data_IF_546613422835
#
_entry.id   IF_546613422835
#
_cell.length_a   1.000
_cell.length_b   1.000
_cell.length_c   1.000
_cell.angle_alpha   90.00
_cell.angle_beta   90.00
_cell.angle_gamma   90.00
#
_symmetry.space_group_name_H-M   'P 1'
#
loop_
_entity.id
_entity.type
_entity.pdbx_description
1 polymer ?
#
# COMPACT_ATOMS: atom_id res chain seq x y z
N UNK A 1 -7.16 32.83 -3.86
CA UNK A 1 -6.45 32.50 -4.51
C UNK A 1 -5.91 31.20 -4.52
N UNK A 2 -6.12 30.16 -6.02
CA UNK A 2 -5.22 29.12 -5.95
C UNK A 2 -3.81 28.86 -5.73
N UNK A 3 -3.39 28.05 -5.29
CA UNK A 3 -2.15 27.95 -4.83
C UNK A 3 -2.20 26.37 -5.79
N UNK A 4 -0.83 26.75 -6.51
CA UNK A 4 -0.06 25.94 -7.65
C UNK A 4 1.09 25.34 -7.09
N UNK A 5 1.15 24.20 -7.30
CA UNK A 5 2.73 23.35 -6.64
C UNK A 5 2.94 22.34 -8.23
N UNK A 6 4.71 22.47 -8.55
CA UNK A 6 4.79 21.91 -9.00
C UNK A 6 5.19 20.74 -8.97
N UNK A 7 4.66 19.47 -9.76
CA UNK A 7 5.16 18.15 -9.96
C UNK A 7 6.17 17.71 -10.87
N UNK A 8 6.56 16.91 -10.53
CA UNK A 8 7.40 16.11 -11.99
C UNK A 8 6.97 15.61 -12.57
N UNK A 9 5.80 15.00 -12.32
CA UNK A 9 4.76 13.74 -13.04
C UNK A 9 3.80 14.33 -13.97
N UNK A 10 3.45 15.39 -13.23
CA UNK A 10 1.96 15.93 -13.48
C UNK A 10 1.97 17.15 -13.98
N UNK A 11 3.08 18.75 -14.04
CA UNK A 11 3.37 19.35 -14.12
C UNK A 11 2.91 20.41 -12.97
N UNK A 12 2.05 20.78 -13.48
CA UNK A 12 0.87 22.01 -12.53
C UNK A 12 -0.22 21.84 -11.83
N UNK A 13 -0.30 21.37 -10.91
CA UNK A 13 -1.42 20.76 -9.64
C UNK A 13 -1.59 22.05 -9.10
N UNK A 14 -3.24 22.68 -9.13
CA UNK A 14 -3.85 23.02 -8.82
C UNK A 14 -4.59 23.15 -7.00
N UNK A 15 -4.42 23.94 -6.17
CA UNK A 15 -5.70 23.64 -5.39
C UNK A 15 -6.35 24.99 -4.94
N UNK A 16 -7.61 24.91 -4.29
CA UNK A 16 -8.83 25.84 -4.29
C UNK A 16 -7.80 26.29 -2.75
N UNK A 17 -8.45 27.34 -2.22
CA UNK A 17 -8.23 27.99 -0.99
C UNK A 17 -8.13 26.79 0.48
N UNK A 18 -9.25 25.85 0.17
CA UNK A 18 -9.75 25.29 1.72
C UNK A 18 -8.51 24.21 1.17
N UNK A 19 -8.22 23.45 0.10
CA UNK A 19 -7.17 22.74 -0.07
C UNK A 19 -5.80 22.83 0.17
N UNK A 20 -5.94 24.45 0.11
CA UNK A 20 -4.43 25.28 0.40
C UNK A 20 -4.16 25.03 2.03
N UNK A 21 -4.82 25.29 2.52
CA UNK A 21 -5.99 25.39 4.17
C UNK A 21 -5.44 24.39 4.90
N UNK A 22 -5.63 23.09 4.33
CA UNK A 22 -5.53 21.59 4.64
C UNK A 22 -3.84 21.42 4.29
N UNK A 23 -3.63 21.48 3.15
CA UNK A 23 -2.13 21.21 3.16
C UNK A 23 -0.69 21.71 3.67
N UNK A 24 -1.48 23.40 4.51
CA UNK A 24 -0.70 23.62 5.55
C UNK A 24 -0.85 23.61 6.51
N UNK A 25 -1.89 22.40 7.14
CA UNK A 25 -1.68 21.77 8.61
C UNK A 25 -0.67 21.19 9.08
N UNK A 26 -0.29 20.83 10.32
CA UNK A 26 0.68 20.09 10.83
C UNK A 26 0.23 18.78 10.44
N UNK A 27 -0.81 17.90 10.39
CA UNK A 27 -1.45 16.70 9.99
C UNK A 27 -0.99 16.35 8.88
N UNK A 28 -1.01 17.54 7.71
CA UNK A 28 -1.16 16.94 6.12
C UNK A 28 0.45 17.08 6.33
N UNK A 29 1.42 17.96 6.68
CA UNK A 29 2.73 18.22 6.19
C UNK A 29 3.73 17.25 6.83
N UNK A 30 3.47 16.57 7.89
CA UNK A 30 4.07 15.18 8.38
C UNK A 30 4.28 13.99 7.27
N UNK A 31 2.92 14.30 6.71
CA UNK A 31 3.13 13.32 5.16
C UNK A 31 4.78 13.75 4.38
N UNK A 32 4.86 14.98 4.35
CA UNK A 32 6.75 15.10 3.99
C UNK A 32 7.88 13.74 4.34
N UNK A 33 7.22 13.71 5.80
CA UNK A 33 8.30 12.97 6.67
C UNK A 33 7.93 11.50 6.71
N UNK A 34 6.88 10.68 5.97
CA UNK A 34 6.47 9.38 5.59
C UNK A 34 6.37 8.97 4.04
N UNK A 35 7.59 8.25 4.04
CA UNK A 35 7.79 8.04 2.47
C UNK A 35 7.11 6.63 2.10
N UNK A 36 6.63 7.10 0.67
CA UNK A 36 5.65 6.12 -0.42
C UNK A 36 6.19 4.75 0.23
N UNK A 37 7.24 4.15 -0.49
CA UNK A 37 8.00 2.63 -0.47
C UNK A 37 8.93 2.60 0.92
N UNK A 38 8.73 3.43 2.03
CA UNK A 38 9.54 2.93 3.12
C UNK A 38 11.07 3.23 2.74
N UNK A 39 11.71 1.74 3.00
CA UNK A 39 13.12 1.32 2.45
C UNK A 39 13.44 1.21 1.46
N UNK A 40 12.91 1.35 0.50
CA UNK A 40 12.66 1.05 -1.02
C UNK A 40 14.47 1.64 -1.53
N UNK A 41 14.35 2.89 -1.38
CA UNK A 41 15.79 3.75 -1.33
C UNK A 41 16.71 3.16 -1.07
N UNK A 42 17.02 1.97 -0.39
CA UNK A 42 18.13 1.25 -0.51
C UNK A 42 18.62 0.08 -1.18
N UNK A 43 17.53 -0.30 -2.21
CA UNK A 43 17.62 -0.81 -3.33
C UNK A 43 17.80 0.55 -4.43
N UNK A 44 16.59 0.80 -4.39
CA UNK A 44 16.38 2.19 -5.46
C UNK A 44 16.80 3.98 -5.29
N UNK A 45 17.85 4.22 -5.17
CA UNK A 45 18.59 5.33 -4.06
C UNK A 45 17.51 6.65 -4.59
N UNK A 46 16.66 6.65 -5.48
CA UNK A 46 15.93 7.82 -5.94
C UNK A 46 14.71 7.72 -5.43
N UNK A 47 14.49 6.72 -5.01
CA UNK A 47 12.73 6.19 -4.02
C UNK A 47 12.66 7.06 -2.93
N UNK A 48 12.99 8.37 -2.92
CA UNK A 48 12.76 9.62 -1.68
C UNK A 48 11.40 10.03 -1.66
N UNK A 49 10.18 9.87 -2.49
CA UNK A 49 9.13 10.65 -2.89
C UNK A 49 8.15 10.67 -1.64
N UNK A 50 7.40 10.68 -1.21
CA UNK A 50 6.75 10.96 -0.01
C UNK A 50 5.25 10.80 -0.35
N UNK A 51 4.09 10.45 1.09
CA UNK A 51 2.64 10.42 1.01
C UNK A 51 2.30 11.82 0.76
N UNK A 52 3.07 12.96 0.71
CA UNK A 52 2.68 14.01 0.41
C UNK A 52 2.54 14.56 -0.73
N UNK A 53 3.43 14.50 -1.65
CA UNK A 53 3.61 14.37 -2.56
C UNK A 53 2.59 13.17 -3.78
N UNK A 54 2.29 11.60 -2.94
CA UNK A 54 1.53 11.07 -3.68
C UNK A 54 -0.08 11.56 -3.73
N UNK A 55 -0.50 12.30 -2.55
CA UNK A 55 -1.88 12.52 -2.01
C UNK A 55 -1.82 13.78 -3.00
N UNK A 56 -0.95 14.73 -3.66
CA UNK A 56 -1.28 16.05 -4.45
C UNK A 56 -1.86 15.52 -5.48
N UNK A 57 -0.85 14.54 -6.05
CA UNK A 57 -1.12 13.35 -7.41
C UNK A 57 -2.23 13.09 -8.00
N UNK A 58 -2.60 12.10 -6.16
CA UNK A 58 -4.36 12.17 -6.29
C UNK A 58 -5.38 12.56 -6.74
N UNK A 59 -5.24 14.33 -6.51
CA UNK A 59 -5.86 14.53 -6.03
C UNK A 59 -6.39 15.35 -7.68
N UNK A 60 -4.89 16.01 -8.67
CA UNK A 60 -4.97 15.90 -9.31
C UNK A 60 -5.90 15.13 -10.67
N UNK A 61 -5.32 13.51 -10.42
CA UNK A 61 -6.06 12.40 -11.35
C UNK A 61 -7.49 12.54 -10.84
N UNK A 62 -7.72 12.43 -9.78
CA UNK A 62 -9.53 12.56 -9.47
C UNK A 62 -10.06 13.83 -10.32
N UNK A 63 -9.65 15.50 -10.08
CA UNK A 63 -9.70 16.15 -10.92
C UNK A 63 -10.09 15.88 -12.11
N UNK A 64 -8.85 15.41 -13.01
CA UNK A 64 -9.10 15.21 -14.29
C UNK A 64 -9.79 13.99 -14.81
N UNK A 65 -10.48 13.15 -14.16
CA UNK A 65 -11.14 12.13 -14.45
C UNK A 65 -12.42 13.05 -14.14
N UNK A 66 -12.90 13.62 -12.84
CA UNK A 66 -13.99 14.37 -13.35
C UNK A 66 -14.52 15.42 -14.15
N UNK A 67 -13.59 16.02 -14.54
CA UNK A 67 -13.12 16.79 -15.96
C UNK A 67 -14.03 16.11 -17.19
N UNK A 68 -13.30 14.76 -17.33
CA UNK A 68 -13.36 13.79 -18.65
C UNK A 68 -15.09 13.40 -18.23
N UNK A 69 -15.57 12.61 -17.26
CA UNK A 69 -16.75 12.49 -17.13
C UNK A 69 -17.85 13.70 -17.25
N UNK A 70 -17.58 14.46 -16.64
CA UNK A 70 -18.99 15.76 -16.63
C UNK A 70 -18.90 16.16 -18.38
N UNK A 71 -17.44 16.61 -18.78
CA UNK A 71 -17.51 16.90 -20.36
C UNK A 71 -18.18 15.93 -21.36
N UNK A 72 -18.45 14.70 -21.03
CA UNK A 72 -18.79 13.56 -21.72
C UNK A 72 -20.40 13.25 -21.25
N UNK A 73 -20.54 13.32 -19.89
CA UNK A 73 -21.88 13.27 -19.90
C UNK A 73 -22.68 14.19 -18.88
N UNK A 74 -23.11 15.25 -19.40
CA UNK A 74 -23.67 16.00 -19.25
C UNK A 74 -23.85 16.79 -17.98
N UNK A 75 -22.65 16.72 -17.42
CA UNK A 75 -22.37 17.15 -16.00
C UNK A 75 -23.29 16.06 -14.60
N UNK A 76 -22.66 14.87 -15.21
CA UNK A 76 -23.24 13.56 -13.65
C UNK A 76 -22.78 13.77 -12.49
N UNK A 77 -21.78 14.48 -12.43
CA UNK A 77 -20.79 14.85 -11.17
C UNK A 77 -21.04 16.33 -10.82
N UNK A 78 -22.16 16.79 -9.62
CA UNK A 78 -22.31 17.88 -9.37
C UNK A 78 -20.95 18.80 -8.16
N UNK A 79 -20.65 19.89 -8.45
CA UNK A 79 -19.95 20.58 -7.56
C UNK A 79 -19.85 20.19 -6.36
N UNK A 80 -21.07 19.96 -5.39
CA UNK A 80 -20.55 19.44 -4.06
C UNK A 80 -20.03 17.67 -3.92
N UNK A 81 -20.45 17.37 -4.83
CA UNK A 81 -19.79 15.78 -5.10
C UNK A 81 -18.39 15.98 -5.75
N UNK A 82 -17.89 16.77 -6.68
CA UNK A 82 -16.28 17.15 -6.91
C UNK A 82 -15.68 17.43 -5.87
N UNK A 83 -16.27 18.65 -5.32
CA UNK A 83 -15.61 18.98 -3.67
C UNK A 83 -15.31 18.46 -2.97
N UNK A 84 -16.23 17.00 -2.68
CA UNK A 84 -15.60 16.42 -1.25
C UNK A 84 -15.28 15.55 -2.02
N UNK A 85 -14.87 14.48 -3.14
CA UNK A 85 -14.08 13.62 -3.60
C UNK A 85 -12.64 14.12 -3.73
N UNK A 86 -12.67 15.61 -4.09
CA UNK A 86 -11.23 16.07 -4.19
C UNK A 86 -10.57 16.27 -2.92
N UNK A 87 -11.75 16.59 -1.82
CA UNK A 87 -11.12 16.75 -0.40
C UNK A 87 -10.66 14.75 0.16
N UNK A 88 -11.47 13.76 -0.49
CA UNK A 88 -11.01 12.82 -0.12
C UNK A 88 -10.21 11.69 -0.53
N UNK A 89 -9.67 12.44 -2.19
CA UNK A 89 -8.41 12.18 -2.45
C UNK A 89 -7.13 12.64 -1.94
N UNK A 90 -7.45 14.21 -1.53
CA UNK A 90 -6.28 14.57 -0.76
C UNK A 90 -5.81 14.20 0.76
N UNK A 91 -6.92 13.72 1.44
CA UNK A 91 -6.93 13.14 2.25
C UNK A 91 -7.01 11.43 2.85
N UNK A 92 -6.89 10.77 1.89
CA UNK A 92 -7.21 9.34 1.96
C UNK A 92 -6.29 8.77 3.22
N UNK A 93 -4.35 9.37 2.40
CA UNK A 93 -3.29 8.88 2.97
C UNK A 93 -3.23 9.39 4.27
N UNK A 94 -3.78 10.26 4.95
CA UNK A 94 -3.57 10.94 5.86
C UNK A 94 -3.15 10.28 7.48
N UNK A 95 -3.61 8.84 7.38
CA UNK A 95 -3.34 8.57 8.60
C UNK A 95 -2.28 7.15 8.09
N UNK A 96 -1.71 7.43 7.39
CA UNK A 96 -0.43 6.51 7.07
C UNK A 96 0.62 6.53 8.46
N UNK A 97 1.23 5.30 8.97
CA UNK A 97 2.09 5.19 9.76
C UNK A 97 3.73 5.37 9.17
N UNK A 98 4.53 5.78 10.13
CA UNK A 98 5.89 5.60 9.67
C UNK A 98 6.36 4.65 9.22
N UNK A 99 6.87 4.36 7.59
CA UNK A 99 7.28 3.90 6.53
C UNK A 99 6.25 3.12 6.07
N UNK A 100 5.44 4.11 6.05
CA UNK A 100 3.78 3.72 5.23
C UNK A 100 2.87 2.29 5.29
N UNK A 101 2.93 1.48 4.42
CA UNK A 101 2.39 0.19 4.46
C UNK A 101 3.79 -1.08 4.97
N UNK A 102 4.75 -0.71 5.64
CA UNK A 102 6.05 -1.36 6.21
C UNK A 102 5.14 -1.78 7.73
N UNK A 103 4.67 -1.18 8.68
CA UNK A 103 4.25 -1.09 9.64
C UNK A 103 2.41 -1.09 9.44
N UNK A 104 2.08 -1.30 8.44
CA UNK A 104 0.44 -0.91 8.17
C UNK A 104 0.46 -2.62 8.03
N UNK A 105 -0.70 -2.85 9.25
CA UNK A 105 -1.68 -4.67 8.36
C UNK A 105 -0.97 -5.96 8.01
N UNK A 106 0.28 -6.01 8.16
CA UNK A 106 1.05 -7.34 8.51
C UNK A 106 2.16 -7.04 10.00
N UNK A 107 1.27 -8.48 11.06
CA UNK A 107 2.24 -8.92 11.72
C UNK A 107 2.13 -9.89 12.92
N UNK A 108 0.01 -10.09 13.19
CA UNK A 108 -0.68 -10.87 13.92
C UNK A 108 0.05 -12.36 13.76
N UNK A 109 0.34 -12.74 12.59
CA UNK A 109 1.36 -13.97 12.24
C UNK A 109 2.63 -14.30 12.53
N UNK A 110 3.24 -13.62 12.76
CA UNK A 110 4.79 -13.09 13.40
C UNK A 110 5.04 -12.57 14.54
N UNK A 111 4.24 -11.84 14.87
CA UNK A 111 4.49 -11.07 16.37
C UNK A 111 2.39 -10.79 17.36
N UNK A 112 2.67 -11.34 18.44
CA UNK A 112 1.97 -10.75 19.18
C UNK A 112 1.71 -9.05 19.01
N UNK A 113 0.28 -8.45 18.46
CA UNK A 113 -0.08 -6.96 18.94
C UNK A 113 -0.99 -6.99 19.64
N UNK A 114 -1.37 -7.27 20.51
CA UNK A 114 -2.42 -7.16 21.35
C UNK A 114 -2.09 -5.69 22.03
N UNK A 115 -0.95 -6.05 22.77
CA UNK A 115 -0.57 -4.32 23.40
C UNK A 115 -0.40 -3.00 22.22
N UNK A 116 -0.57 -2.99 21.11
CA UNK A 116 -0.24 -2.21 19.88
C UNK A 116 -1.19 -1.22 20.45
N UNK A 117 -1.04 -0.04 20.06
CA UNK A 117 -1.97 1.46 20.06
C UNK A 117 -2.67 0.95 19.16
N UNK A 118 -3.98 1.62 19.38
CA UNK A 118 -5.28 1.13 18.19
C UNK A 118 -5.24 1.38 16.69
N UNK A 119 -4.57 2.74 16.70
CA UNK A 119 -4.03 2.72 14.85
C UNK A 119 -3.14 2.29 14.65
N UNK A 120 -2.26 1.05 15.10
CA UNK A 120 -1.57 0.45 14.49
C UNK A 120 -2.33 -0.90 13.95
N UNK A 121 -3.55 -0.83 14.69
CA UNK A 121 -4.34 -2.55 14.84
C UNK A 121 -5.53 -2.04 13.73
N UNK A 122 -5.97 -1.21 12.73
CA UNK A 122 -6.55 -0.54 11.82
C UNK A 122 -6.20 -0.24 10.33
N UNK A 123 -6.93 -0.03 9.97
CA UNK A 123 -6.32 0.37 8.17
C UNK A 123 -6.10 1.58 8.34
N UNK A 124 -5.17 2.05 7.64
CA UNK A 124 -4.65 3.34 7.30
C UNK A 124 -5.52 4.02 7.08
N UNK A 125 -6.67 3.64 6.14
CA UNK A 125 -7.84 4.93 5.57
C UNK A 125 -8.75 5.07 6.74
N UNK A 126 -8.89 3.70 7.84
CA UNK A 126 -9.99 3.93 9.14
C UNK A 126 -8.92 5.47 10.17
N UNK A 127 -7.76 5.15 9.95
CA UNK A 127 -7.35 6.15 11.05
C UNK A 127 -7.10 7.39 10.29
N UNK A 128 -7.36 7.41 9.05
CA UNK A 128 -7.45 8.76 8.15
C UNK A 128 -8.95 9.45 9.00
N UNK A 129 -9.74 8.54 8.34
CA UNK A 129 -10.59 9.55 8.88
C UNK A 129 -11.07 9.31 10.65
N UNK A 130 -10.78 8.45 10.84
CA UNK A 130 -10.05 8.82 12.59
C UNK A 130 -10.12 10.51 13.10
N UNK A 131 -8.69 10.69 11.93
CA UNK A 131 -8.16 12.25 12.15
C UNK A 131 -8.97 13.17 11.39
N UNK A 132 -9.47 13.10 10.49
CA UNK A 132 -10.67 13.68 9.97
C UNK A 132 -11.49 14.17 11.18
N UNK A 133 -12.22 13.22 11.44
CA UNK A 133 -13.48 13.44 12.82
C UNK A 133 -12.82 13.71 14.15
N UNK A 134 -11.68 13.52 14.12
CA UNK A 134 -11.52 14.31 15.48
C UNK A 134 -10.41 15.48 15.89
N UNK A 135 -10.09 15.86 14.95
CA UNK A 135 -9.11 16.93 14.42
C UNK A 135 -9.74 18.40 14.28
N UNK A 136 -9.01 19.56 14.47
CA UNK A 136 -9.76 20.78 14.04
C UNK A 136 -9.77 20.54 12.37
N UNK A 137 -9.39 19.58 11.92
CA UNK A 137 -9.59 19.35 10.37
C UNK A 137 -11.29 19.31 10.23
N UNK A 138 -12.07 18.55 11.18
CA UNK A 138 -13.41 18.63 11.10
C UNK A 138 -13.92 19.53 11.02
N UNK A 139 -13.49 20.88 11.67
CA UNK A 139 -13.98 22.18 11.58
C UNK A 139 -13.69 23.52 10.81
N UNK A 140 -12.38 22.70 10.43
CA UNK A 140 -12.19 23.57 8.99
C UNK A 140 -13.35 23.20 7.99
N UNK A 141 -13.30 21.79 7.71
CA UNK A 141 -14.36 21.47 6.44
C UNK A 141 -15.70 21.59 6.82
N UNK A 142 -16.19 21.56 8.33
CA UNK A 142 -17.81 22.70 8.23
C UNK A 142 -17.87 23.67 7.85
N UNK A 143 -17.14 24.35 8.32
CA UNK A 143 -17.56 25.91 8.07
C UNK A 143 -17.15 26.33 6.96
N UNK A 144 -16.72 25.28 6.07
CA UNK A 144 -16.85 25.61 4.35
C UNK A 144 -17.73 24.59 3.55
N UNK A 145 -18.63 24.30 4.22
CA UNK A 145 -19.79 23.57 3.34
C UNK A 145 -19.47 22.36 2.82
N UNK A 146 -18.09 21.25 3.41
CA UNK A 146 -17.91 20.07 3.18
C UNK A 146 -18.84 19.22 4.49
N UNK A 147 -18.82 18.01 3.49
CA UNK A 147 -19.81 16.55 3.97
C UNK A 147 -18.41 15.83 4.18
N UNK A 148 -17.95 15.50 5.66
CA UNK A 148 -16.91 14.89 6.48
C UNK A 148 -17.45 13.63 6.71
N UNK A 149 -18.79 13.33 6.33
CA UNK A 149 -19.17 12.00 6.35
C UNK A 149 -19.14 11.03 4.90
N UNK A 150 -19.40 11.95 3.91
CA UNK A 150 -19.42 11.74 2.30
C UNK A 150 -17.73 11.37 1.96
N UNK A 151 -17.01 12.66 2.67
CA UNK A 151 -15.33 12.27 2.46
C UNK A 151 -14.77 11.30 3.52
N UNK A 152 -15.14 11.11 4.64
CA UNK A 152 -14.27 9.50 5.49
C UNK A 152 -15.45 8.36 4.47
N UNK A 153 -16.49 8.17 3.76
CA UNK A 153 -16.76 7.18 3.39
C UNK A 153 -16.46 7.07 2.37
N UNK A 154 -16.15 8.09 1.24
CA UNK A 154 -15.38 7.54 0.01
C UNK A 154 -13.65 6.83 0.63
N UNK A 155 -12.99 7.34 1.46
CA UNK A 155 -12.07 7.20 1.39
C UNK A 155 -11.77 6.06 2.96
N UNK A 156 -13.09 5.68 3.06
CA UNK A 156 -13.00 3.97 3.19
C UNK A 156 -13.73 2.85 2.44
N UNK A 157 -14.03 3.26 1.28
CA UNK A 157 -14.82 2.93 0.33
C UNK A 157 -16.08 2.43 0.67
N UNK A 158 -16.65 3.07 1.51
CA UNK A 158 -17.80 2.18 2.43
C UNK A 158 -19.26 3.02 1.35
N UNK A 159 -19.05 3.61 0.30
CA UNK A 159 -20.18 4.83 -0.05
C UNK A 159 -20.62 4.12 -1.07
N UNK A 160 -21.75 3.39 -1.17
CA UNK A 160 -22.51 2.38 -2.00
C UNK A 160 -23.29 2.78 -2.78
N UNK A 161 -23.99 4.23 -2.33
CA UNK A 161 -24.87 5.24 -2.78
C UNK A 161 -24.46 5.68 -4.19
N UNK A 162 -23.10 6.30 -4.49
CA UNK A 162 -23.03 6.87 -5.49
C UNK A 162 -21.85 6.19 -5.86
N UNK A 163 -21.92 4.95 -6.35
CA UNK A 163 -20.97 4.18 -7.19
C UNK A 163 -19.63 5.17 -7.90
N UNK A 164 -19.96 6.07 -8.70
CA UNK A 164 -19.58 6.64 -9.47
C UNK A 164 -18.33 7.32 -8.71
N UNK A 165 -18.89 7.83 -7.53
CA UNK A 165 -17.63 8.90 -7.03
C UNK A 165 -16.65 7.84 -6.33
N UNK A 166 -16.94 6.46 -5.55
CA UNK A 166 -16.50 5.75 -4.32
C UNK A 166 -15.45 5.32 -5.94
N UNK A 167 -15.79 4.83 -6.95
CA UNK A 167 -15.33 4.25 -8.14
C UNK A 167 -13.69 4.95 -8.52
N UNK A 168 -13.77 6.35 -8.29
CA UNK A 168 -12.39 7.42 -9.22
C UNK A 168 -11.59 7.14 -8.07
N UNK A 169 -11.57 7.17 -6.73
CA UNK A 169 -10.31 7.15 -5.74
C UNK A 169 -10.38 5.05 -5.05
N UNK A 170 -11.17 4.65 -5.31
CA UNK A 170 -11.29 3.66 -5.13
C UNK A 170 -11.87 2.42 -6.08
N UNK A 171 -11.05 2.09 -6.63
CA UNK A 171 -11.19 0.57 -8.21
C UNK A 171 -10.00 0.34 -8.54
N UNK A 172 -10.06 -1.23 -9.67
CA UNK A 172 -9.07 -1.01 -9.94
C UNK A 172 -8.01 0.12 -10.69
N UNK A 173 -8.59 0.70 -11.46
CA UNK A 173 -8.19 1.51 -11.96
C UNK A 173 -8.82 3.08 -11.64
N UNK A 174 -8.80 3.69 -10.01
CA UNK A 174 -8.82 5.01 -9.64
C UNK A 174 -7.62 5.33 -9.46
N UNK A 175 -7.23 6.65 -9.52
CA UNK A 175 -6.40 7.67 -8.89
C UNK A 175 -5.09 7.43 -8.23
N UNK A 176 -5.28 7.02 -7.37
CA UNK A 176 -4.17 6.54 -6.34
C UNK A 176 -3.58 5.26 -7.24
N UNK A 177 -3.96 4.64 -7.40
CA UNK A 177 -3.21 3.20 -8.35
C UNK A 177 -2.66 4.00 -9.42
N UNK A 178 -3.48 4.82 -10.04
CA UNK A 178 -2.66 5.50 -11.51
C UNK A 178 -1.57 6.70 -11.03
N UNK A 179 -1.68 7.08 -9.82
CA UNK A 179 -0.61 7.89 -9.15
C UNK A 179 0.50 7.33 -9.04
N UNK A 180 0.26 6.11 -7.72
CA UNK A 180 1.71 5.06 -7.53
C UNK A 180 1.90 4.45 -8.34
N UNK A 181 1.54 4.32 -9.20
CA UNK A 181 2.21 3.26 -10.59
C UNK A 181 3.16 4.49 -11.43
N UNK A 182 2.81 5.53 -12.08
CA UNK A 182 3.07 6.86 -12.48
C UNK A 182 4.67 7.02 -11.55
N UNK A 183 4.25 7.55 -10.34
CA UNK A 183 5.13 7.95 -9.39
C UNK A 183 6.23 7.51 -9.08
N UNK A 184 5.90 6.31 -8.49
CA UNK A 184 6.97 4.85 -8.16
C UNK A 184 7.79 4.42 -9.25
N UNK A 185 6.94 4.38 -10.38
CA UNK A 185 8.24 4.29 -11.49
C UNK A 185 8.93 4.89 -11.81
N UNK A 186 8.62 6.21 -11.95
CA UNK A 186 9.70 7.28 -12.23
C UNK A 186 10.45 7.70 -11.30
N UNK A 187 10.01 7.56 -9.91
CA UNK A 187 11.60 7.42 -8.99
C UNK A 187 12.54 6.31 -8.38
N UNK A 188 11.51 5.00 -9.12
CA UNK A 188 12.66 3.45 -8.94
C UNK A 188 13.50 3.80 -10.11
N UNK A 189 13.27 4.61 -11.23
CA UNK A 189 14.08 3.93 -12.40
C UNK A 189 12.88 2.69 -13.13
N UNK A 190 12.32 1.96 -12.75
CA UNK A 190 11.29 0.52 -13.28
C UNK A 190 10.62 1.24 -14.36
N UNK A 191 11.27 1.32 -15.54
CA UNK A 191 10.61 1.90 -16.62
C UNK A 191 9.21 1.54 -17.22
N UNK A 192 8.22 0.41 -16.41
CA UNK A 192 7.21 -0.29 -16.74
C UNK A 192 5.89 0.84 -17.04
N UNK A 193 6.45 2.37 -15.57
CA UNK A 193 5.17 2.88 -15.71
C UNK A 193 4.75 3.95 -16.89
N UNK A 194 5.14 4.21 -18.20
CA UNK A 194 5.30 5.31 -19.05
C UNK A 194 3.96 5.17 -19.39
N UNK A 195 2.66 4.78 -18.39
CA UNK A 195 1.17 4.73 -19.17
C UNK A 195 0.80 6.05 -19.52
N UNK A 196 0.19 6.12 -21.02
CA UNK A 196 -0.08 7.11 -21.30
C UNK A 196 -1.82 7.24 -20.88
N UNK A 197 -1.52 8.32 -19.38
CA UNK A 197 -2.78 8.42 -18.62
C UNK A 197 -3.51 9.45 -19.26
N UNK A 198 -3.61 10.59 -19.91
CA UNK A 198 -3.84 11.31 -20.98
C UNK A 198 -5.04 10.62 -21.55
N UNK A 199 -4.18 9.69 -22.35
CA UNK A 199 -5.38 8.84 -23.10
C UNK A 199 -5.98 7.84 -22.33
N UNK A 200 -5.52 7.12 -21.91
CA UNK A 200 -6.64 6.55 -20.87
C UNK A 200 -7.64 7.07 -20.03
N UNK A 201 -7.06 7.94 -19.11
CA UNK A 201 -8.25 8.99 -18.80
C UNK A 201 -9.40 9.49 -19.85
N UNK A 202 -8.73 10.15 -20.61
CA UNK A 202 -10.11 10.45 -21.69
C UNK A 202 -10.57 9.25 -22.35
N UNK A 203 -10.21 7.67 -21.87
CA UNK A 203 -11.10 6.96 -22.68
C UNK A 203 -12.64 6.75 -21.20
N UNK A 204 -12.63 7.35 -20.38
CA UNK A 204 -13.44 7.31 -19.35
C UNK A 204 -15.25 7.42 -19.56
N UNK A 205 -16.33 6.66 -19.11
CA UNK A 205 -17.17 7.57 -19.42
C UNK A 205 -18.14 6.77 -18.18
N UNK A 206 -19.12 7.66 -18.29
CA UNK A 206 -20.05 7.02 -17.68
C UNK A 206 -21.31 6.15 -18.48
N UNK A 207 -21.68 5.41 -17.45
CA UNK A 207 -22.85 4.27 -18.06
C UNK A 207 -24.37 4.39 -17.31
N UNK A 208 -25.49 5.00 -17.75
CA UNK A 208 -26.60 4.94 -17.16
C UNK A 208 -26.18 5.61 -16.09
N UNK A 209 -25.49 6.64 -15.70
CA UNK A 209 -25.17 7.39 -14.71
C UNK A 209 -25.32 6.92 -13.10
N UNK A 210 -24.37 5.80 -13.39
CA UNK A 210 -24.16 4.82 -12.22
C UNK A 210 -22.72 4.32 -11.83
N UNK A 211 -22.04 3.82 -13.34
CA UNK A 211 -21.06 3.23 -13.10
C UNK A 211 -19.96 4.13 -14.00
N UNK A 212 -18.60 3.65 -14.02
CA UNK A 212 -17.53 4.19 -14.83
C UNK A 212 -17.20 2.76 -16.02
N UNK A 213 -17.13 3.49 -17.06
CA UNK A 213 -16.90 2.44 -17.88
C UNK A 213 -15.71 2.76 -19.15
N UNK A 214 -15.10 2.08 -19.43
CA UNK A 214 -13.84 2.63 -20.21
C UNK A 214 -13.88 2.29 -22.20
N UNK A 215 -13.79 3.36 -22.76
CA UNK A 215 -13.77 2.85 -24.40
C UNK A 215 -12.87 1.66 -25.09
N UNK A 216 -13.63 0.90 -25.13
CA UNK A 216 -12.84 -0.04 -25.52
C UNK A 216 -11.81 -0.23 -26.67
N UNK A 217 -11.24 0.98 -27.39
CA UNK A 217 -9.79 1.23 -28.14
C UNK A 217 -8.62 1.63 -27.20
N UNK A 218 -9.17 1.57 -25.94
CA UNK A 218 -8.16 2.15 -24.46
C UNK A 218 -8.30 0.55 -24.00
N UNK A 219 -8.02 -0.88 -24.86
CA UNK A 219 -7.60 -1.83 -24.09
C UNK A 219 -5.97 -2.58 -24.03
N UNK A 220 -5.25 -1.45 -24.47
CA UNK A 220 -4.04 -1.55 -24.46
C UNK A 220 -3.38 -0.85 -23.53
N UNK A 221 -4.22 0.31 -23.42
CA UNK A 221 -3.58 1.33 -22.00
C UNK A 221 -3.97 0.75 -21.19
N UNK A 222 -5.14 -0.46 -20.29
CA UNK A 222 -5.68 -0.88 -19.61
C UNK A 222 -4.48 -2.08 -19.03
N UNK A 223 -4.29 -2.84 -20.80
CA UNK A 223 -3.79 -3.90 -20.40
C UNK A 223 -1.95 -3.37 -19.93
N UNK A 224 -1.27 -1.76 -20.52
CA UNK A 224 -0.36 -1.59 -20.00
C UNK A 224 -0.14 -1.29 -18.72
N UNK A 225 -1.50 -0.86 -17.76
CA UNK A 225 -1.06 -0.34 -16.49
C UNK A 225 -1.23 -1.64 -15.60
N UNK A 226 -2.01 -2.27 -16.58
CA UNK A 226 -2.42 -4.06 -15.09
C UNK A 226 -0.84 -4.58 -15.69
N UNK A 227 0.57 -4.57 -16.57
CA UNK A 227 1.74 -5.17 -16.20
C UNK A 227 2.05 -3.86 -16.10
N UNK A 228 2.34 -2.75 -16.20
CA UNK A 228 2.93 -1.47 -15.03
C UNK A 228 2.63 -2.50 -13.83
N UNK A 229 1.34 -2.40 -13.05
CA UNK A 229 1.11 -2.38 -11.97
C UNK A 229 2.13 -3.90 -11.62
N UNK A 230 1.94 -4.86 -12.04
CA UNK A 230 2.34 -6.72 -12.11
C UNK A 230 4.12 -5.83 -11.72
N UNK A 231 4.72 -5.76 -12.59
CA UNK A 231 5.72 -5.16 -12.80
C UNK A 231 6.45 -4.54 -11.34
N UNK A 232 5.66 -3.66 -11.02
CA UNK A 232 6.46 -2.86 -9.85
C UNK A 232 5.81 -3.80 -8.76
N UNK A 233 4.99 -4.26 -8.58
CA UNK A 233 4.89 -5.80 -7.47
C UNK A 233 6.16 -6.93 -7.56
N UNK A 234 6.35 -7.33 -8.33
CA UNK A 234 7.42 -8.14 -8.90
C UNK A 234 8.63 -7.35 -8.17
N UNK A 235 9.06 -6.40 -8.94
CA UNK A 235 10.56 -6.05 -9.02
C UNK A 235 10.85 -4.82 -7.91
N UNK A 236 9.81 -4.33 -7.62
CA UNK A 236 10.22 -3.24 -6.44
C UNK A 236 9.95 -3.64 -5.02
N UNK A 237 8.01 -3.89 -4.78
CA UNK A 237 7.72 -3.83 -3.59
C UNK A 237 8.10 -5.00 -2.97
N UNK A 238 8.07 -5.98 -3.91
CA UNK A 238 8.78 -8.09 -3.13
C UNK A 238 9.77 -7.86 -3.45
N UNK A 239 10.97 -7.15 -3.72
CA UNK A 239 12.13 -7.17 -3.98
C UNK A 239 13.00 -7.84 -2.93
N UNK A 240 13.68 -8.82 -2.96
CA UNK A 240 14.41 -9.81 -1.55
C UNK A 240 15.03 -8.97 -1.18
N UNK A 241 16.03 -7.95 -1.19
CA UNK A 241 16.49 -7.39 -0.51
C UNK A 241 15.84 -5.80 0.33
N UNK A 242 15.22 -5.48 -0.60
CA UNK A 242 14.03 -4.44 0.05
C UNK A 242 13.21 -5.61 1.04
N UNK A 243 12.28 -6.61 0.91
CA UNK A 243 11.33 -7.37 1.60
C UNK A 243 13.11 -7.63 3.20
N UNK A 244 14.37 -7.59 2.82
CA UNK A 244 14.71 -7.89 3.56
C UNK A 244 15.01 -6.86 5.00
N UNK A 245 15.19 -5.78 4.31
CA UNK A 245 15.24 -4.51 5.41
C UNK A 245 13.93 -4.28 5.43
N UNK A 246 12.75 -4.37 4.66
CA UNK A 246 11.19 -4.05 5.17
C UNK A 246 11.24 -5.15 6.60
N UNK A 247 11.38 -6.36 6.51
CA UNK A 247 11.46 -7.33 7.56
C UNK A 247 12.12 -6.60 9.03
N UNK A 248 13.48 -6.63 8.93
CA UNK A 248 14.20 -6.03 9.58
C UNK A 248 13.42 -4.48 10.71
N UNK A 249 13.21 -3.72 9.64
CA UNK A 249 11.93 -2.48 9.89
C UNK A 249 11.02 -2.32 10.82
N UNK A 250 10.39 -3.82 10.24
CA UNK A 250 9.43 -3.95 11.56
C UNK A 250 9.43 -4.58 12.30
N UNK A 251 10.67 -5.74 12.95
CA UNK A 251 11.07 -6.30 13.31
C UNK A 251 11.01 -5.25 14.46
N UNK A 252 12.20 -4.24 14.10
CA UNK A 252 12.97 -3.39 15.20
C UNK A 252 11.57 -2.23 15.76
N UNK A 253 10.75 -2.42 14.97
CA UNK A 253 9.60 -1.28 15.09
C UNK A 253 8.58 -2.23 16.37
N UNK A 254 8.52 -3.07 16.35
CA UNK A 254 7.86 -4.32 17.17
C UNK A 254 8.42 -4.56 18.28
N UNK A 255 9.95 -4.38 18.41
CA UNK A 255 10.62 -4.36 19.79
C UNK A 255 10.52 -3.14 20.71
N UNK A 256 10.41 -1.76 19.65
CA UNK A 256 10.00 -0.30 19.88
C UNK A 256 8.53 0.40 20.52
N UNK A 257 7.48 -0.56 20.09
CA UNK A 257 6.27 -1.04 20.48
C UNK A 257 6.11 -1.41 22.20
N UNK A 258 6.26 -2.47 21.85
CA UNK A 258 6.50 -3.70 23.24
C UNK A 258 7.39 -3.04 24.33
N UNK A 259 8.57 -2.61 24.15
CA UNK A 259 9.54 -1.76 24.84
C UNK A 259 9.25 -0.11 25.25
N UNK A 260 8.01 -0.01 25.12
CA UNK A 260 7.58 1.07 25.27
C UNK A 260 8.20 2.47 24.70
N UNK A 261 8.86 2.33 23.80
CA UNK A 261 10.02 3.40 23.27
C UNK A 261 9.45 4.15 21.98
N UNK A 262 8.38 3.38 21.59
CA UNK A 262 7.27 4.21 20.43
C UNK A 262 6.06 3.39 20.55
N UNK A 263 4.96 4.50 20.02
CA UNK A 263 5.08 5.98 19.62
C UNK A 263 5.01 6.69 21.13
N UNK A 264 5.23 7.88 20.60
CA UNK A 264 5.28 9.00 21.48
C UNK A 264 3.76 9.20 22.32
N UNK A 265 2.47 8.54 21.76
CA UNK A 265 1.20 8.78 22.36
C UNK A 265 0.28 7.47 21.88
N UNK A 266 0.05 6.76 23.01
CA UNK A 266 -0.67 5.16 22.73
C UNK A 266 -2.30 5.44 23.37
N UNK A 267 -2.75 6.38 23.91
CA UNK A 267 -4.23 5.95 24.32
C UNK A 267 -4.90 6.84 23.39
N UNK A 268 -6.03 7.05 22.95
CA UNK A 268 -7.31 7.97 22.37
C UNK A 268 -6.98 9.10 22.66
N UNK A 269 -6.77 9.50 23.99
CA UNK A 269 -7.25 10.66 24.90
C UNK A 269 -5.70 11.36 24.23
N UNK A 270 -5.14 11.02 24.59
CA UNK A 270 -3.46 11.96 24.16
C UNK A 270 -3.55 12.23 22.78
N UNK A 271 -3.75 11.10 21.59
CA UNK A 271 -3.76 11.43 20.68
C UNK A 271 -4.92 12.79 20.63
N UNK A 272 -6.07 12.83 20.82
CA UNK A 272 -7.33 13.27 20.88
C UNK A 272 -6.50 15.21 21.24
N UNK A 273 -5.99 15.08 22.24
CA UNK A 273 -5.11 16.11 22.61
C UNK A 273 -4.38 17.04 21.73
N UNK A 274 -3.66 15.95 21.45
CA UNK A 274 -2.43 16.73 20.28
C UNK A 274 -3.22 16.68 18.84
N UNK A 275 -4.38 16.18 18.34
CA UNK A 275 -5.17 16.73 17.46
C UNK A 275 -5.93 17.86 17.30
N UNK A 276 -6.24 18.01 19.05
CA UNK A 276 -7.32 18.89 19.61
C UNK A 276 -7.13 20.38 18.18
N UNK A 277 -6.03 21.19 18.15
CA UNK A 277 -5.39 22.46 17.53
C UNK A 277 -4.52 22.16 16.81
N UNK A 278 -4.46 23.03 16.27
CA UNK A 278 -3.01 23.64 15.11
C UNK A 278 -1.93 23.42 15.91
N UNK A 279 -1.36 23.91 17.16
CA UNK A 279 -0.31 24.13 17.92
C UNK A 279 -0.26 22.77 18.07
N UNK A 280 -1.15 22.32 19.14
CA UNK A 280 -0.71 20.83 19.68
C UNK A 280 -0.47 19.70 18.65
N UNK A 281 -1.66 20.24 17.17
CA UNK A 281 -0.95 18.89 16.46
C UNK A 281 0.76 19.13 15.84
N UNK A 282 1.35 19.95 15.97
CA UNK A 282 2.58 19.63 15.73
C UNK A 282 3.41 18.60 16.20
N UNK A 283 2.92 18.25 17.52
CA UNK A 283 3.52 17.01 18.02
C UNK A 283 3.09 15.77 17.28
N UNK A 284 2.64 15.17 16.03
CA UNK A 284 2.02 14.46 15.14
C UNK A 284 3.47 14.20 14.80
N UNK A 285 4.44 15.08 14.34
CA UNK A 285 5.76 14.92 13.77
C UNK A 285 6.32 13.63 14.11
N UNK A 286 6.38 13.70 15.47
CA UNK A 286 6.86 12.56 15.74
C UNK A 286 5.77 11.02 15.57
N UNK A 287 5.32 11.41 14.85
CA UNK A 287 4.77 9.76 14.17
C UNK A 287 4.91 10.20 12.56
N UNK A 288 6.42 10.00 12.44
CA UNK A 288 7.25 9.87 11.25
C UNK A 288 8.51 8.92 10.77
N UNK A 289 8.81 8.73 9.84
CA UNK A 289 9.79 8.05 9.41
C UNK A 289 11.31 8.72 10.51
N UNK A 290 11.73 9.90 10.31
CA UNK A 290 12.35 10.25 10.78
C UNK A 290 12.48 10.21 12.26
N UNK A 291 11.40 10.20 13.22
CA UNK A 291 11.41 10.31 14.29
C UNK A 291 11.82 8.71 14.73
N UNK A 292 11.13 7.49 14.14
CA UNK A 292 11.16 6.61 14.02
C UNK A 292 12.74 5.95 14.19
N UNK A 293 13.75 6.39 13.19
CA UNK A 293 14.70 5.80 13.11
C UNK A 293 15.51 6.52 14.06
N UNK A 294 15.53 7.76 15.10
CA UNK A 294 16.37 8.05 16.11
C UNK A 294 16.15 7.44 17.19
N UNK A 295 14.63 6.71 17.59
CA UNK A 295 14.31 5.61 18.64
C UNK A 295 15.47 4.37 18.19
N UNK A 296 15.59 4.14 17.14
CA UNK A 296 16.22 3.08 16.63
C UNK A 296 18.23 3.32 16.91
N UNK A 297 17.97 4.29 16.73
CA UNK A 297 19.59 4.64 16.98
C UNK A 297 19.82 4.26 18.37
N UNK A 298 18.90 4.91 19.32
CA UNK A 298 19.09 5.10 20.61
C UNK A 298 18.90 3.66 21.20
N UNK A 299 18.10 3.06 20.81
CA UNK A 299 18.10 1.28 21.04
C UNK A 299 19.32 0.56 20.66
N UNK A 300 19.89 1.15 19.12
CA UNK A 300 20.83 0.32 19.35
C UNK A 300 22.25 0.67 19.51
N UNK A 301 22.30 1.92 20.30
CA UNK A 301 23.13 2.89 20.63
C UNK A 301 23.31 1.92 22.47
N UNK A 302 22.54 1.76 23.33
CA UNK A 302 21.87 1.34 23.99
C UNK A 302 22.74 -0.21 24.33
N UNK A 303 22.01 -0.93 23.42
CA UNK A 303 21.99 -2.56 22.89
C UNK A 303 24.19 -2.92 22.98
N UNK A 304 24.97 -1.83 22.03
CA UNK A 304 25.75 -2.21 21.70
C UNK A 304 26.92 -1.74 23.35
N UNK A 305 26.46 -1.11 23.97
CA UNK A 305 26.88 -0.74 25.31
C UNK A 305 26.85 -2.09 26.67
N UNK A 306 26.22 -2.41 26.33
CA UNK A 306 25.54 -4.36 27.18
C UNK A 306 26.66 -4.94 27.30
N UNK A 307 27.12 -4.67 25.92
CA UNK A 307 28.39 -6.34 25.49
C UNK A 307 27.89 -7.98 26.14
N UNK A 308 26.71 -7.49 25.92
CA UNK A 308 26.01 -9.02 26.27
C UNK A 308 26.12 -9.58 24.90
N UNK A 309 25.97 -10.99 24.80
CA UNK A 309 26.24 -11.64 23.39
C UNK A 309 24.71 -11.58 22.69
N UNK A 310 23.31 -11.60 23.49
CA UNK A 310 22.33 -11.32 23.03
C UNK A 310 21.79 -10.15 22.47
N UNK A 311 22.18 -9.06 22.91
CA UNK A 311 22.36 -7.56 22.57
C UNK A 311 22.65 -7.44 21.51
N UNK A 312 24.16 -7.72 21.40
CA UNK A 312 24.52 -7.39 20.01
C UNK A 312 24.33 -8.51 18.76
N UNK A 313 23.24 -9.62 19.44
CA UNK A 313 22.80 -10.02 18.07
C UNK A 313 21.77 -9.23 17.90
N UNK A 314 20.44 -8.96 18.94
CA UNK A 314 19.80 -7.79 18.61
C UNK A 314 20.13 -6.42 18.02
N UNK A 315 21.50 -5.92 17.95
CA UNK A 315 21.48 -4.88 17.85
C UNK A 315 21.83 -4.71 16.33
N UNK A 316 22.03 -6.28 15.86
CA UNK A 316 22.42 -6.12 14.19
C UNK A 316 21.59 -6.10 13.38
N UNK A 317 19.84 -6.46 13.75
CA UNK A 317 18.65 -6.05 13.16
C UNK A 317 18.47 -4.63 12.92
N UNK A 318 18.80 -3.21 14.06
CA UNK A 318 18.54 -2.46 13.99
C UNK A 318 20.10 -1.93 13.26
N UNK A 319 21.01 -2.27 13.67
CA UNK A 319 22.31 -2.04 12.32
C UNK A 319 21.87 -2.22 11.14
N UNK A 320 20.92 -3.15 10.74
CA UNK A 320 20.70 -3.20 9.07
C UNK A 320 19.76 -2.07 8.44
N UNK A 321 18.73 -1.75 9.70
CA UNK A 321 17.68 -0.78 9.26
C UNK A 321 18.50 0.54 9.49
N UNK A 322 19.87 1.06 10.38
CA UNK A 322 20.07 2.07 10.35
C UNK A 322 21.22 2.64 9.35
N UNK A 323 22.02 1.65 8.99
CA UNK A 323 23.16 1.43 8.65
C UNK A 323 23.40 0.85 7.48
N UNK A 324 22.16 0.31 6.78
CA UNK A 324 21.86 -0.39 5.40
C UNK A 324 22.51 -1.77 5.24
N UNK A 325 22.99 -2.20 6.81
CA UNK A 325 24.17 -3.66 6.80
C UNK A 325 23.22 -4.65 6.68
N UNK A 326 23.25 -5.26 5.24
CA UNK A 326 23.40 -6.43 5.32
C UNK A 326 24.02 -7.97 5.74
N UNK A 327 23.20 -7.91 6.84
CA UNK A 327 24.21 -9.05 8.24
C UNK A 327 23.04 -10.60 8.23
N UNK A 328 22.41 -10.81 6.87
CA UNK A 328 22.06 -12.32 6.81
C UNK A 328 22.22 -12.52 5.13
N UNK A 329 21.75 -13.68 5.09
CA UNK A 329 22.45 -14.16 3.41
C UNK A 329 20.65 -14.80 3.88
N UNK A 330 20.22 -14.03 2.48
CA UNK A 330 18.70 -14.51 2.15
C UNK A 330 18.49 -15.77 1.17
N UNK A 331 17.96 -16.62 1.35
CA UNK A 331 17.64 -17.63 0.80
C UNK A 331 16.09 -17.74 -0.07
N UNK A 332 15.83 -17.25 -1.38
CA UNK A 332 14.43 -17.28 -2.29
C UNK A 332 13.99 -18.51 -2.61
N UNK A 333 12.53 -18.59 -1.64
CA UNK A 333 12.21 -19.46 -2.98
C UNK A 333 10.84 -18.86 -3.25
N UNK A 334 10.86 -19.38 -4.84
CA UNK A 334 10.21 -18.47 -5.43
C UNK A 334 8.80 -19.64 -6.37
N UNK A 335 7.78 -19.47 -6.44
CA UNK A 335 6.74 -20.90 -6.65
C UNK A 335 5.85 -19.80 -7.72
N UNK A 336 6.03 -20.28 -9.08
CA UNK A 336 4.72 -19.74 -9.80
C UNK A 336 3.36 -20.92 -9.32
N UNK A 337 2.55 -19.96 -8.74
CA UNK A 337 1.24 -20.95 -8.15
C UNK A 337 0.17 -20.02 -9.01
N UNK A 338 -0.89 -20.92 -9.42
CA UNK A 338 -2.30 -20.34 -9.91
C UNK A 338 -3.11 -20.00 -8.76
N UNK A 339 -2.62 -19.62 -7.40
CA UNK A 339 -3.34 -19.80 -6.10
C UNK A 339 -2.56 -18.79 -4.95
N UNK A 340 -3.68 -18.56 -4.32
CA UNK A 340 -4.03 -17.74 -3.65
C UNK A 340 -2.78 -17.35 -2.10
N UNK A 341 -2.60 -16.17 -1.60
CA UNK A 341 -2.12 -15.78 -0.48
C UNK A 341 -2.31 -16.62 0.94
N UNK A 342 -3.62 -17.69 0.45
CA UNK A 342 -3.18 -18.98 2.25
C UNK A 342 -2.27 -19.99 1.59
N UNK A 343 -2.09 -20.40 0.50
CA UNK A 343 -1.17 -21.27 0.46
C UNK A 343 -0.19 -20.75 0.74
N UNK A 344 0.36 -19.64 0.11
CA UNK A 344 1.87 -18.92 0.67
C UNK A 344 2.01 -19.15 1.91
N UNK A 345 1.36 -18.44 3.00
CA UNK A 345 1.35 -18.86 3.89
C UNK A 345 1.38 -20.59 4.85
N UNK A 346 0.67 -21.27 4.42
CA UNK A 346 0.84 -22.70 4.80
C UNK A 346 2.23 -23.10 4.31
N UNK A 347 2.86 -22.31 3.37
CA UNK A 347 4.18 -22.73 3.09
C UNK A 347 5.13 -22.16 3.86
N UNK A 348 5.22 -21.05 4.20
CA UNK A 348 5.80 -20.25 5.37
C UNK A 348 5.75 -21.16 6.77
N UNK A 349 4.42 -21.54 7.04
CA UNK A 349 4.88 -22.44 8.32
C UNK A 349 4.96 -23.99 8.21
N UNK A 350 4.92 -24.51 6.86
CA UNK A 350 5.94 -25.67 6.61
C UNK A 350 7.40 -25.62 6.81
N UNK A 351 7.78 -24.58 6.04
CA UNK A 351 9.05 -24.24 6.39
C UNK A 351 9.40 -24.04 8.13
N UNK A 352 8.51 -23.13 8.03
CA UNK A 352 9.06 -22.56 10.08
C UNK A 352 8.71 -24.10 10.63
N UNK A 353 8.02 -24.80 10.59
CA UNK A 353 8.07 -25.79 11.33
C UNK A 353 9.39 -27.21 11.16
N UNK A 354 9.84 -27.01 9.48
CA UNK A 354 11.27 -27.76 9.15
C UNK A 354 12.31 -27.22 10.00
N UNK A 355 12.61 -25.54 10.20
CA UNK A 355 13.46 -24.48 10.56
C UNK A 355 13.13 -24.91 12.51
N UNK A 356 11.71 -25.14 13.47
CA UNK A 356 11.69 -24.99 14.83
C UNK A 356 12.89 -25.19 15.32
N UNK A 357 13.76 -26.39 15.34
CA UNK A 357 14.70 -26.82 15.88
C UNK A 357 16.31 -25.62 15.99
N UNK A 358 16.06 -25.50 15.00
CA UNK A 358 17.20 -24.36 14.89
C UNK A 358 16.85 -22.87 14.91
N UNK A 359 15.83 -22.44 14.69
CA UNK A 359 14.72 -21.33 14.93
C UNK A 359 14.85 -20.98 16.47
N UNK A 360 14.68 -21.62 17.05
CA UNK A 360 14.01 -21.66 18.89
C UNK A 360 15.42 -21.72 19.72
N UNK A 361 16.45 -22.04 19.03
CA UNK A 361 17.99 -22.04 19.70
C UNK A 361 18.85 -20.80 18.97
N UNK A 362 17.99 -19.78 18.08
CA UNK A 362 18.80 -18.80 17.58
C UNK A 362 17.60 -18.02 17.41
N UNK A 363 17.11 -16.98 18.14
CA UNK A 363 15.66 -16.25 18.02
C UNK A 363 16.47 -14.93 16.73
N UNK A 364 17.11 -14.42 16.83
CA UNK A 364 18.00 -13.47 16.68
C UNK A 364 18.43 -13.58 15.19
N UNK A 365 19.08 -14.77 14.47
CA UNK A 365 19.99 -14.94 13.53
C UNK A 365 19.45 -16.20 12.29
N UNK A 366 18.37 -16.32 12.60
CA UNK A 366 17.19 -17.21 11.51
C UNK A 366 15.92 -16.46 11.51
N UNK A 367 15.20 -16.06 10.15
CA UNK A 367 14.52 -15.21 10.27
C UNK A 367 13.56 -16.65 8.74
N UNK A 368 12.05 -16.33 8.35
CA UNK A 368 11.12 -16.53 7.72
C UNK A 368 10.25 -15.47 7.56
N UNK A 369 10.51 -15.47 6.02
CA UNK A 369 9.15 -14.40 5.29
C UNK A 369 8.75 -14.23 4.26
N UNK A 370 7.82 -13.96 4.02
CA UNK A 370 6.49 -13.93 3.11
C UNK A 370 6.40 -12.71 2.65
N UNK A 371 6.99 -11.85 1.52
CA UNK A 371 6.22 -11.06 1.33
C UNK A 371 5.34 -11.04 0.54
N UNK A 372 4.18 -10.20 1.07
CA UNK A 372 2.93 -10.06 0.47
C UNK A 372 3.19 -9.73 -0.91
N UNK A 373 2.64 -10.38 -2.04
CA UNK A 373 2.14 -9.86 -3.14
C UNK A 373 0.97 -9.45 -3.48
N UNK A 374 0.59 -8.63 -2.88
CA UNK A 374 -0.95 -8.38 -3.11
C UNK A 374 -1.60 -8.74 -4.64
N UNK A 375 -0.70 -8.61 -5.66
CA UNK A 375 -1.02 -8.69 -7.30
C UNK A 375 -2.13 -10.24 -7.03
N UNK A 376 -1.51 -11.00 -6.42
CA UNK A 376 -2.19 -12.43 -6.77
C UNK A 376 -3.84 -12.05 -5.83
N UNK A 377 -4.07 -11.68 -5.26
CA UNK A 377 -5.66 -11.16 -4.71
C UNK A 377 -6.71 -10.38 -6.13
N UNK A 378 -6.11 -10.06 -6.77
CA UNK A 378 -6.94 -9.30 -8.24
C UNK A 378 -7.36 -10.80 -9.65
N UNK A 379 -6.70 -11.89 -9.08
CA UNK A 379 -6.76 -13.07 -9.76
C UNK A 379 -7.77 -14.01 -9.07
N UNK A 380 -8.23 -13.85 -7.84
CA UNK A 380 -8.70 -15.08 -7.53
C UNK A 380 -10.31 -14.33 -6.22
N UNK A 381 -10.91 -13.26 -6.50
CA UNK A 381 -11.88 -12.69 -6.08
C UNK A 381 -13.08 -13.11 -7.24
N UNK A 382 -13.70 -14.43 -6.88
CA UNK A 382 -15.09 -15.22 -7.39
C UNK A 382 -15.14 -15.20 -9.10
N UNK A 383 -14.31 -16.29 -9.41
CA UNK A 383 -14.46 -17.04 -10.81
C UNK A 383 -14.73 -18.60 -10.48
N UNK A 384 -15.70 -18.72 -9.96
CA UNK A 384 -16.14 -19.87 -9.73
C UNK A 384 -15.56 -20.82 -11.04
N UNK A 385 -14.27 -21.76 -10.99
CA UNK A 385 -14.10 -22.40 -12.35
C UNK A 385 -15.07 -22.99 -12.38
N UNK A 386 -16.43 -23.87 -11.93
CA UNK A 386 -17.53 -24.65 -12.26
C UNK A 386 -18.30 -23.94 -13.04
N UNK A 387 -18.48 -22.26 -13.53
CA UNK A 387 -19.53 -21.42 -14.09
C UNK A 387 -19.00 -20.86 -15.59
N UNK A 388 -17.66 -21.30 -16.17
CA UNK A 388 -17.71 -21.23 -17.50
C UNK A 388 -18.77 -22.51 -18.11
N UNK A 389 -19.11 -23.93 -18.06
CA UNK A 389 -19.86 -24.83 -18.21
C UNK A 389 -20.89 -25.20 -18.45
N UNK A 390 -21.74 -24.18 -17.33
CA UNK A 390 -23.74 -24.24 -17.14
C UNK A 390 -23.99 -22.61 -17.54
N UNK A 391 -24.67 -22.86 -18.73
CA UNK A 391 -25.61 -21.36 -18.94
C UNK A 391 -26.85 -21.03 -18.12
N UNK A 392 -25.91 -20.76 -17.02
CA UNK A 392 -27.25 -20.11 -15.31
C UNK A 392 -27.30 -18.70 -15.70
N UNK A 393 -28.21 -17.63 -16.50
CA UNK A 393 -28.38 -16.70 -15.84
C UNK A 393 -28.67 -16.50 -14.44
N UNK A 394 -27.53 -16.37 -13.48
CA UNK A 394 -27.46 -15.58 -12.56
C UNK A 394 -27.08 -14.39 -12.57
N UNK A 395 -28.26 -13.51 -12.55
CA UNK A 395 -27.81 -11.87 -12.24
C UNK A 395 -27.09 -11.53 -11.23
N UNK A 396 -25.89 -11.66 -11.57
CA UNK A 396 -24.71 -11.06 -10.58
C UNK A 396 -25.19 -9.74 -10.09
N UNK A 397 -25.03 -9.19 -8.78
CA UNK A 397 -25.02 -7.91 -8.27
C UNK A 397 -24.09 -7.25 -8.87
N UNK A 398 -24.25 -6.74 -10.01
CA UNK A 398 -23.07 -5.55 -10.92
C UNK A 398 -22.53 -4.70 -10.17
N UNK A 399 -22.97 -4.40 -9.10
CA UNK A 399 -22.79 -3.44 -7.60
C UNK A 399 -21.64 -3.39 -7.27
N UNK A 400 -21.19 -4.84 -6.97
CA UNK A 400 -20.24 -5.14 -6.06
C UNK A 400 -18.68 -5.91 -6.51
N UNK A 401 -18.96 -5.76 -7.79
CA UNK A 401 -17.31 -5.81 -8.59
C UNK A 401 -16.47 -4.77 -8.52
N UNK A 402 -14.97 -4.65 -8.05
CA UNK A 402 -13.89 -3.78 -8.32
C UNK A 402 -13.65 -4.26 -9.73
N UNK A 403 -14.34 -4.35 -10.96
CA UNK A 403 -13.87 -4.60 -12.24
C UNK A 403 -13.52 -3.60 -13.41
N UNK A 404 -13.00 -4.10 -14.20
CA UNK A 404 -12.80 -3.00 -14.81
C UNK A 404 -13.88 -3.24 -16.02
N UNK A 405 -14.71 -2.53 -16.49
CA UNK A 405 -15.50 -2.47 -17.49
C UNK A 405 -14.68 -1.50 -18.73
N UNK A 406 -15.45 -2.15 -19.72
CA UNK A 406 -15.56 -1.86 -21.45
C UNK A 406 -16.41 -1.31 -22.22
N UNK A 407 -16.38 -0.57 -22.57
CA UNK A 407 -17.51 -0.23 -23.93
C UNK A 407 -17.10 0.03 -25.49
N UNK A 408 -17.72 -0.90 -25.38
CA UNK A 408 -17.28 -0.84 -27.83
C UNK A 408 -18.70 0.45 -27.79
N UNK A 409 -18.61 1.25 -29.30
CA UNK A 409 -19.47 2.08 -29.78
C UNK A 409 -21.20 1.93 -29.27
N UNK A 410 -21.86 2.27 -28.77
CA UNK A 410 -23.63 1.52 -29.13
C UNK A 410 -23.84 0.19 -28.47
N UNK A 411 -22.90 -0.34 -27.88
CA UNK A 411 -23.05 -1.53 -27.07
C UNK A 411 -22.91 -1.52 -25.84
N UNK A 412 -23.93 -2.80 -25.08
CA UNK A 412 -23.79 -2.99 -23.69
C UNK A 412 -22.01 -2.89 -23.40
N UNK A 413 -21.85 -2.31 -21.84
CA UNK A 413 -20.38 -2.36 -21.30
C UNK A 413 -20.68 -4.25 -21.38
N UNK A 414 -18.91 -4.63 -20.94
CA UNK A 414 -18.83 -6.12 -20.88
C UNK A 414 -17.50 -6.12 -19.86
N UNK A 415 -17.02 -6.65 -19.17
CA UNK A 415 -16.27 -6.74 -18.13
C UNK A 415 -14.90 -7.10 -18.66
N UNK A 416 -13.84 -6.38 -18.73
CA UNK A 416 -12.31 -6.46 -19.21
C UNK A 416 -11.59 -7.71 -19.56
N UNK A 417 -12.21 -8.58 -18.27
CA UNK A 417 -11.20 -9.98 -18.26
C UNK A 417 -11.91 -11.06 -18.92
N UNK A 418 -13.25 -11.20 -19.15
CA UNK A 418 -14.16 -11.30 -20.10
C UNK A 418 -13.85 -12.16 -21.44
N UNK A 419 -13.15 -10.89 -22.26
CA UNK A 419 -12.87 -10.65 -23.49
C UNK A 419 -11.49 -11.86 -23.80
N UNK A 420 -11.82 -12.88 -24.54
CA UNK A 420 -10.77 -13.87 -24.88
C UNK A 420 -9.58 -13.25 -25.64
N UNK A 421 -9.57 -11.63 -26.51
CA UNK A 421 -8.86 -11.28 -27.09
C UNK A 421 -7.52 -10.20 -25.92
N UNK A 422 -7.47 -10.42 -24.72
CA UNK A 422 -6.80 -9.97 -23.81
C UNK A 422 -5.47 -10.50 -23.37
N UNK A 423 -3.84 -9.90 -23.20
CA UNK A 423 -3.19 -11.07 -22.73
C UNK A 423 -3.40 -10.87 -21.03
N UNK A 424 -4.56 -10.51 -20.87
CA UNK A 424 -4.59 -10.97 -19.09
C UNK A 424 -4.81 -12.00 -18.96
N UNK A 425 -6.05 -12.07 -19.67
CA UNK A 425 -6.69 -13.78 -19.66
C UNK A 425 -5.97 -14.58 -20.03
N UNK A 426 -4.89 -14.59 -20.96
CA UNK A 426 -3.65 -15.87 -21.22
C UNK A 426 -2.91 -15.80 -19.83
N UNK A 427 -2.71 -14.73 -18.94
CA UNK A 427 -1.79 -14.77 -17.91
C UNK A 427 -2.57 -14.70 -16.41
N UNK A 428 -3.68 -14.82 -16.20
CA UNK A 428 -4.37 -14.64 -15.47
C UNK A 428 -4.18 -15.85 -14.31
N UNK A 429 -3.38 -16.87 -15.07
CA UNK A 429 -3.55 -18.00 -14.00
C UNK A 429 -2.02 -17.77 -13.04
N UNK A 430 -1.19 -16.83 -13.50
CA UNK A 430 -0.23 -16.51 -13.01
C UNK A 430 -0.25 -15.93 -11.45
N UNK A 431 0.33 -16.05 -10.51
CA UNK A 431 0.69 -15.61 -9.36
C UNK A 431 2.14 -15.97 -9.17
N UNK A 432 2.99 -15.04 -8.14
CA UNK A 432 4.35 -15.19 -7.69
C UNK A 432 4.27 -15.32 -6.30
N UNK A 433 4.11 -16.36 -5.70
CA UNK A 433 5.29 -16.27 -4.21
C UNK A 433 6.34 -16.55 -3.92
N UNK A 434 6.72 -15.81 -3.16
CA UNK A 434 8.21 -15.71 -2.41
C UNK A 434 7.83 -15.92 -1.12
N UNK A 435 9.07 -17.22 -0.69
CA UNK A 435 9.33 -17.22 0.74
C UNK A 435 10.58 -16.84 0.70
N UNK A 436 11.13 -16.00 2.04
CA UNK A 436 12.39 -15.36 1.89
C UNK A 436 12.71 -16.27 3.40
N UNK A 437 14.13 -16.67 3.64
CA UNK A 437 14.82 -17.27 4.61
C UNK A 437 15.94 -16.69 4.73
N UNK A 438 16.14 -15.91 6.20
CA UNK A 438 16.92 -15.38 6.47
C UNK A 438 18.08 -15.63 7.48
N UNK A 439 19.27 -15.86 7.16
CA UNK A 439 20.06 -16.90 7.85
C UNK A 439 21.77 -15.67 8.21
N UNK A 440 21.80 -15.48 9.73
CA UNK A 440 23.05 -14.75 9.51
C UNK A 440 24.43 -15.12 8.89
N UNK A 441 25.13 -14.41 8.22
CA UNK A 441 26.00 -15.16 7.54
C UNK A 441 27.61 -15.23 8.34
N UNK A 442 27.48 -14.53 9.32
CA UNK A 442 28.28 -15.10 9.94
C UNK A 442 28.33 -16.39 10.96
N UNK A 443 27.53 -16.85 11.22
CA UNK A 443 27.38 -17.84 12.43
C UNK A 443 27.34 -18.90 11.36
N UNK A 444 28.50 -19.44 10.89
CA UNK A 444 28.78 -21.00 10.14
C UNK A 444 28.11 -22.22 10.87
N UNK A 445 27.72 -22.23 11.68
CA UNK A 445 27.48 -23.26 12.76
C UNK A 445 25.27 -23.94 11.85
N UNK A 446 25.22 -22.34 12.27
CA UNK A 446 23.55 -22.28 11.81
C UNK A 446 23.84 -22.28 10.32
N UNK A 447 24.69 -21.85 9.61
CA UNK A 447 24.61 -22.02 7.97
C UNK A 447 24.87 -23.15 7.43
N UNK A 448 25.44 -24.30 8.41
CA UNK A 448 25.90 -25.35 8.14
C UNK A 448 24.28 -26.43 8.53
N UNK A 449 24.01 -26.68 9.50
CA UNK A 449 22.76 -27.07 10.28
C UNK A 449 21.50 -26.54 9.25
N UNK A 450 20.91 -25.30 8.55
CA UNK A 450 20.35 -24.55 7.09
C UNK A 450 20.53 -25.74 6.17
N UNK A 451 21.84 -25.57 5.46
CA UNK A 451 22.34 -26.54 4.18
C UNK A 451 21.92 -27.69 4.62
N UNK A 452 21.75 -28.54 5.50
CA UNK A 452 21.29 -30.12 5.68
C UNK A 452 19.49 -30.64 5.50
N UNK A 453 18.76 -29.27 5.83
CA UNK A 453 17.72 -28.95 6.10
C UNK A 453 17.16 -28.33 4.31
N UNK A 454 17.98 -27.34 3.76
CA UNK A 454 17.63 -26.97 2.30
C UNK A 454 16.89 -28.12 1.23
N UNK A 455 17.79 -29.07 1.61
CA UNK A 455 17.03 -30.39 0.46
C UNK A 455 15.69 -30.31 0.68
N UNK A 456 15.31 -30.78 1.91
CA UNK A 456 13.97 -31.34 2.28
C UNK A 456 12.91 -29.84 2.10
N UNK A 457 12.75 -28.69 2.25
CA UNK A 457 12.15 -27.02 1.77
C UNK A 457 12.17 -27.29 0.47
N UNK A 458 12.95 -27.46 -0.50
CA UNK A 458 13.12 -27.80 -1.75
C UNK A 458 12.13 -28.59 -2.48
N UNK A 459 11.98 -30.05 -1.73
CA UNK A 459 11.56 -31.19 -2.20
C UNK A 459 9.78 -30.52 -1.83
N UNK A 460 9.87 -29.63 -0.80
CA UNK A 460 8.64 -29.18 -0.28
C UNK A 460 7.93 -28.11 -1.45
N UNK A 461 9.13 -27.60 -2.10
CA UNK A 461 8.34 -26.76 -2.95
C UNK A 461 8.11 -27.20 -4.09
N UNK A 462 8.90 -27.87 -4.78
CA UNK A 462 8.75 -28.25 -6.00
C UNK A 462 8.49 -29.75 -6.55
N UNK A 463 8.18 -30.39 -5.81
CA UNK A 463 7.63 -31.94 -5.45
C UNK A 463 6.07 -31.86 -4.02
N UNK A 464 5.07 -30.78 -4.03
CA UNK A 464 3.88 -30.40 -3.38
C UNK A 464 3.38 -31.79 -3.24
#
# INVERSE_FOLDING_TARGET
MYRKINDPIFGLIELNKIESLIVDTPLFQRLRYVKQLALANYIYPSANHDRFSHCLGVLFLTNRICEVLNKKNKNVLDSFSVRNLRMAALLHDLGHSPFSHALEFYRKDDFNTEQFPFFFKIPHEKFSTYLIKNSYIKDILYKNNYDVNLICNLIEGNDIENLILSRIINWELDSDRLDYILRDSYFTGVGFGNINYHYLLNSFKCYNDKRIVIDKKAIRDIEHFIISRFSLHDRVYTHKTGSYFTYMLTYSAHYSILNDFFPPFKSKNELNEIISNKESSKKILEFSDFYLLNIFYKIYQNLIKTKKEEDLKLARIFEAVIFRKKNFRIKKFSIFTSKSEYETDILKDKIKTLLSSIMDKNPYEIFVHTPKNVFTKFLSTKIPSSELNNGIDEKFKEEDEQTIWIQEKNKDPEIFYRNNETFLRKIHEFGITKVLVYINKENKELMKKYESIEPKIKELIFNP
#
